data_IF_124374500983
#
_entry.id   IF_124374500983
#
_cell.length_a   1.000
_cell.length_b   1.000
_cell.length_c   1.000
_cell.angle_alpha   90.00
_cell.angle_beta   90.00
_cell.angle_gamma   90.00
#
_symmetry.space_group_name_H-M   'P 1'
#
loop_
_entity.id
_entity.type
_entity.pdbx_description
1 polymer ?
#
# COMPACT_ATOMS: atom_id res chain seq x y z
N UNK A 1 -7.65 -12.44 -27.79
CA UNK A 1 -7.64 -10.90 -28.66
C UNK A 1 -7.45 -10.99 -29.52
N UNK A 2 -8.36 -10.55 -30.59
CA UNK A 2 -7.27 -10.79 -32.20
C UNK A 2 -6.28 -9.23 -32.13
N UNK A 3 -5.90 -8.77 -33.80
CA UNK A 3 -5.17 -7.92 -33.36
C UNK A 3 -5.71 -6.25 -33.08
N UNK A 4 -7.22 -6.52 -33.97
CA UNK A 4 -7.75 -5.10 -33.58
C UNK A 4 -8.58 -4.86 -32.66
N UNK A 5 -8.78 -5.52 -31.96
CA UNK A 5 -9.40 -5.96 -30.78
C UNK A 5 -8.36 -4.98 -29.75
N UNK A 6 -7.00 -5.65 -29.95
CA UNK A 6 -6.10 -5.38 -28.96
C UNK A 6 -5.48 -4.41 -29.06
N UNK A 7 -5.28 -3.55 -30.33
CA UNK A 7 -5.01 -2.14 -30.63
C UNK A 7 -6.10 -1.23 -29.91
N UNK A 8 -7.25 -1.24 -30.16
CA UNK A 8 -8.62 -0.68 -29.57
C UNK A 8 -8.30 -0.37 -27.72
N UNK A 9 -8.26 -1.56 -27.26
CA UNK A 9 -7.87 -2.20 -25.63
C UNK A 9 -6.89 -1.39 -25.37
N UNK A 10 -5.53 -1.42 -25.84
CA UNK A 10 -4.28 -0.32 -25.88
C UNK A 10 -4.68 1.10 -25.87
N UNK A 11 -5.70 1.61 -26.60
CA UNK A 11 -5.60 2.73 -26.61
C UNK A 11 -6.55 3.47 -26.48
N UNK A 12 -7.48 2.64 -25.31
CA UNK A 12 -8.84 2.84 -24.43
C UNK A 12 -7.73 2.99 -23.26
N UNK A 13 -7.31 1.67 -22.88
CA UNK A 13 -6.10 1.70 -21.72
C UNK A 13 -5.46 3.56 -21.90
N UNK A 14 -4.83 3.87 -22.67
CA UNK A 14 -3.85 4.90 -22.66
C UNK A 14 -4.54 6.23 -22.86
N UNK A 15 -5.82 6.22 -23.07
CA UNK A 15 -6.82 7.20 -22.89
C UNK A 15 -7.59 7.23 -21.22
N UNK A 16 -7.56 6.14 -20.89
CA UNK A 16 -7.48 6.07 -19.16
C UNK A 16 -6.70 6.72 -18.38
N UNK A 17 -5.52 6.20 -18.13
CA UNK A 17 -4.47 6.68 -17.78
C UNK A 17 -4.11 8.15 -18.15
N UNK A 18 -4.03 8.74 -19.07
CA UNK A 18 -4.58 9.74 -19.36
C UNK A 18 -5.10 10.88 -17.94
N UNK A 19 -6.09 10.31 -17.37
CA UNK A 19 -6.65 10.84 -16.23
C UNK A 19 -5.83 11.00 -15.26
N UNK A 20 -4.70 9.91 -14.71
CA UNK A 20 -3.88 10.00 -13.66
C UNK A 20 -3.23 11.45 -13.90
N UNK A 21 -2.59 12.03 -14.74
CA UNK A 21 -2.11 13.11 -15.15
C UNK A 21 -3.55 14.33 -14.11
N UNK A 22 -4.22 14.70 -14.79
CA UNK A 22 -5.26 15.25 -14.24
C UNK A 22 -5.28 15.44 -12.87
N UNK A 23 -5.55 13.84 -12.19
CA UNK A 23 -5.61 14.07 -10.63
C UNK A 23 -4.17 14.48 -9.91
N UNK A 24 -2.90 13.35 -10.54
CA UNK A 24 -1.53 14.21 -9.97
C UNK A 24 -0.60 15.14 -9.85
N UNK A 25 -1.26 16.23 -11.08
CA UNK A 25 -0.69 17.94 -10.59
C UNK A 25 -1.59 18.26 -9.36
N UNK A 26 -2.54 17.95 -8.86
CA UNK A 26 -3.63 18.45 -7.48
C UNK A 26 -2.32 17.49 -6.27
N UNK A 27 -2.49 16.14 -6.37
CA UNK A 27 -2.21 15.02 -5.42
C UNK A 27 -0.53 15.18 -5.48
N UNK A 28 -0.09 15.28 -6.30
CA UNK A 28 1.55 15.30 -6.07
C UNK A 28 2.17 15.86 -5.32
N UNK A 29 1.74 17.18 -4.16
CA UNK A 29 2.10 17.70 -3.25
C UNK A 29 1.52 17.30 -1.78
N UNK A 30 1.23 16.37 -1.63
CA UNK A 30 0.50 16.07 -0.54
C UNK A 30 1.49 15.23 0.61
N UNK A 31 2.74 14.56 -0.51
CA UNK A 31 3.34 13.89 0.05
C UNK A 31 4.76 13.44 -0.64
N UNK A 32 5.44 12.89 -0.34
CA UNK A 32 7.12 12.30 -1.05
C UNK A 32 6.93 11.36 -1.75
N UNK A 33 6.36 10.75 -1.80
CA UNK A 33 5.78 9.50 -1.85
C UNK A 33 4.62 9.33 -3.38
N UNK A 34 4.16 10.58 -3.70
CA UNK A 34 3.28 11.15 -4.92
C UNK A 34 4.08 11.85 -5.20
N UNK A 35 5.49 12.04 -5.54
CA UNK A 35 6.36 12.73 -6.38
C UNK A 35 6.76 12.26 -7.81
N UNK A 36 6.28 10.84 -7.56
CA UNK A 36 6.68 10.37 -8.84
C UNK A 36 5.79 9.20 -9.04
N UNK A 37 5.60 9.24 -10.61
CA UNK A 37 4.30 8.13 -11.30
C UNK A 37 5.28 6.91 -11.80
N UNK A 38 4.46 6.00 -11.49
CA UNK A 38 4.82 4.69 -12.07
C UNK A 38 4.24 3.58 -13.12
N UNK A 39 4.81 2.86 -13.58
CA UNK A 39 4.09 1.98 -14.51
C UNK A 39 2.57 1.61 -14.05
N UNK A 40 2.11 1.26 -14.86
CA UNK A 40 0.51 0.81 -14.68
C UNK A 40 0.65 -0.51 -16.07
N UNK A 41 0.23 -1.33 -15.09
CA UNK A 41 0.26 -2.90 -15.57
C UNK A 41 -1.38 -3.57 -15.77
N UNK A 42 -1.85 -3.45 -16.82
CA UNK A 42 -2.95 -4.09 -17.11
C UNK A 42 -3.14 -5.28 -17.20
N UNK A 43 -4.16 -5.77 -16.52
CA UNK A 43 -4.00 -7.28 -16.87
C UNK A 43 -5.59 -7.63 -17.37
N UNK A 44 -5.75 -8.24 -19.08
CA UNK A 44 -6.43 -8.95 -19.46
C UNK A 44 -6.05 -9.82 -20.40
N UNK A 45 -7.11 -11.44 -20.29
CA UNK A 45 -7.22 -11.95 -20.51
C UNK A 45 -5.86 -13.07 -20.47
N UNK A 46 -5.52 -13.53 -19.15
CA UNK A 46 -3.81 -13.39 -18.43
C UNK A 46 -2.74 -12.82 -19.79
N UNK A 47 -2.95 -11.63 -19.50
CA UNK A 47 -1.95 -11.05 -20.65
C UNK A 47 -1.51 -9.47 -19.50
N UNK A 48 -0.55 -9.23 -19.15
CA UNK A 48 0.19 -8.09 -18.88
C UNK A 48 0.19 -7.29 -19.78
N UNK A 49 -0.42 -5.51 -20.04
CA UNK A 49 -0.15 -5.27 -20.61
C UNK A 49 0.48 -3.71 -19.43
N UNK A 50 1.67 -3.35 -19.99
CA UNK A 50 2.69 -2.50 -19.68
C UNK A 50 2.53 -1.69 -19.86
N UNK A 51 1.91 -0.26 -19.26
CA UNK A 51 1.51 1.28 -19.88
C UNK A 51 3.05 2.25 -18.95
N UNK A 52 3.47 2.52 -19.54
CA UNK A 52 4.62 3.91 -19.29
C UNK A 52 4.91 4.78 -19.69
N UNK A 53 5.62 5.77 -18.48
CA UNK A 53 5.71 7.06 -18.91
C UNK A 53 6.88 7.21 -20.38
N UNK A 54 6.40 7.99 -21.21
CA UNK A 54 7.32 8.33 -22.47
C UNK A 54 8.02 9.93 -21.48
N UNK A 55 8.94 10.06 -22.79
CA UNK A 55 9.74 11.64 -22.53
C UNK A 55 8.89 12.56 -22.73
N UNK A 56 7.82 12.72 -22.69
CA UNK A 56 6.92 13.57 -22.71
C UNK A 56 5.72 13.38 -21.28
N UNK A 57 6.46 12.53 -20.85
CA UNK A 57 5.37 12.14 -18.97
C UNK A 57 3.79 12.16 -19.46
N UNK A 58 3.74 11.40 -20.68
CA UNK A 58 2.37 10.42 -20.93
C UNK A 58 2.77 8.81 -21.20
N UNK A 59 1.94 8.05 -20.56
CA UNK A 59 2.18 6.46 -20.07
C UNK A 59 1.35 6.00 -21.95
N UNK A 60 2.15 5.61 -22.11
CA UNK A 60 2.56 4.54 -23.76
C UNK A 60 2.25 3.16 -23.24
N UNK A 61 1.85 2.42 -24.15
CA UNK A 61 1.79 0.86 -24.46
C UNK A 61 3.36 0.89 -24.54
N UNK A 62 4.29 -0.23 -23.80
CA UNK A 62 5.66 -0.56 -24.00
C UNK A 62 5.52 -1.63 -24.37
N UNK A 63 4.95 -2.74 -23.43
CA UNK A 63 5.07 -4.32 -24.15
C UNK A 63 3.79 -4.70 -23.56
N UNK A 64 3.26 -6.38 -23.53
CA UNK A 64 3.06 -7.21 -22.99
C UNK A 64 3.58 -8.44 -22.90
N UNK A 65 2.66 -9.04 -21.44
CA UNK A 65 3.60 -10.70 -21.20
C UNK A 65 2.80 -11.40 -20.59
N UNK A 66 3.08 -13.14 -20.67
CA UNK A 66 2.00 -13.82 -20.37
C UNK A 66 1.97 -13.64 -18.77
N UNK A 67 0.99 -13.55 -18.22
CA UNK A 67 0.52 -13.78 -16.14
C UNK A 67 1.06 -15.23 -16.07
N UNK A 68 2.32 -15.61 -14.96
CA UNK A 68 2.79 -16.17 -14.64
C UNK A 68 2.37 -17.54 -13.94
N UNK A 69 0.60 -17.06 -13.61
CA UNK A 69 -0.34 -17.47 -13.05
C UNK A 69 -1.68 -16.84 -13.33
N UNK A 70 -2.74 -17.40 -13.66
CA UNK A 70 -3.87 -16.79 -13.03
C UNK A 70 -4.02 -15.88 -12.72
N UNK A 71 -4.54 -14.89 -12.80
CA UNK A 71 -4.74 -13.63 -11.97
C UNK A 71 -5.90 -12.84 -11.79
N UNK A 72 -6.64 -13.07 -10.56
CA UNK A 72 -8.11 -12.81 -10.88
C UNK A 72 -8.58 -11.26 -10.58
N UNK A 73 -9.94 -11.50 -11.46
CA UNK A 73 -10.62 -10.46 -11.73
C UNK A 73 -10.47 -9.50 -10.54
N UNK A 74 -10.37 -7.79 -10.69
CA UNK A 74 -10.30 -6.93 -9.67
C UNK A 74 -9.19 -6.68 -9.04
N UNK A 75 -7.71 -7.25 -9.91
CA UNK A 75 -6.58 -7.26 -9.06
C UNK A 75 -6.36 -6.06 -8.77
N UNK A 76 -5.60 -5.81 -7.97
CA UNK A 76 -5.30 -4.18 -7.21
C UNK A 76 -3.87 -4.80 -6.42
N UNK A 77 -2.72 -4.18 -7.22
CA UNK A 77 -0.83 -4.83 -6.16
C UNK A 77 -0.22 -4.05 -7.29
N UNK A 78 0.61 -4.01 -6.28
CA UNK A 78 2.38 -3.14 -6.60
C UNK A 78 3.11 -4.71 -6.30
N UNK A 79 4.00 -4.59 -7.55
CA UNK A 79 5.26 -5.69 -7.36
C UNK A 79 6.09 -5.32 -8.74
N UNK A 80 7.57 -5.41 -8.55
CA UNK A 80 8.79 -4.83 -9.25
C UNK A 80 8.18 -6.69 -10.81
N UNK A 81 8.55 -6.03 -11.68
CA UNK A 81 8.28 -6.60 -13.02
C UNK A 81 9.54 -6.91 -13.10
N UNK A 82 10.14 -8.30 -13.27
CA UNK A 82 11.18 -9.24 -13.71
C UNK A 82 11.29 -9.09 -15.39
N UNK A 83 10.15 -9.68 -16.07
CA UNK A 83 10.52 -9.04 -17.69
C UNK A 83 10.07 -7.92 -18.42
N UNK A 84 10.60 -6.52 -16.99
CA UNK A 84 10.57 -5.27 -16.87
C UNK A 84 11.68 -4.58 -16.43
N UNK A 85 12.63 -5.32 -15.94
CA UNK A 85 13.76 -4.85 -15.37
C UNK A 85 13.85 -4.44 -13.76
N UNK A 86 13.23 -5.51 -13.16
CA UNK A 86 12.20 -5.33 -11.78
C UNK A 86 11.78 -3.94 -11.57
N UNK A 87 11.22 -2.98 -12.72
CA UNK A 87 10.51 -2.14 -12.31
C UNK A 87 9.27 -2.14 -11.59
N UNK A 88 8.85 -1.52 -10.50
CA UNK A 88 7.81 -1.86 -10.18
C UNK A 88 6.41 -0.90 -10.58
N UNK A 89 5.54 -1.12 -10.67
CA UNK A 89 4.18 -1.29 -11.20
C UNK A 89 3.08 -1.38 -10.78
N UNK A 90 2.24 -0.29 -10.44
CA UNK A 90 0.96 -0.80 -9.88
C UNK A 90 0.09 -1.89 -11.12
N UNK A 91 -0.24 -3.46 -11.02
CA UNK A 91 -0.96 -4.17 -11.26
C UNK A 91 -2.40 -3.88 -11.08
N UNK A 92 -3.17 -3.92 -12.05
CA UNK A 92 -4.93 -3.59 -12.18
C UNK A 92 -5.74 -4.21 -13.23
N UNK A 93 -6.91 -4.51 -12.77
CA UNK A 93 -8.09 -4.56 -13.93
C UNK A 93 -8.64 -3.30 -14.55
N UNK A 94 -8.35 -3.62 -15.54
CA UNK A 94 -9.66 -2.63 -16.08
C UNK A 94 -10.90 -1.57 -15.90
N UNK A 95 -11.56 -2.51 -15.04
CA UNK A 95 -12.51 -1.90 -14.10
C UNK A 95 -12.02 -0.47 -13.19
N UNK A 96 -11.09 -0.49 -12.90
CA UNK A 96 -10.53 0.47 -11.85
C UNK A 96 -10.56 1.58 -12.62
N UNK A 97 -10.06 1.66 -13.55
CA UNK A 97 -10.64 3.03 -14.37
C UNK A 97 -12.23 3.73 -14.55
N UNK A 98 -13.30 2.89 -14.17
CA UNK A 98 -14.57 3.18 -13.73
C UNK A 98 -15.52 4.09 -12.88
N UNK A 99 -14.31 4.50 -11.87
CA UNK A 99 -14.26 5.13 -10.92
C UNK A 99 -13.23 6.27 -10.52
N UNK A 100 -13.54 7.10 -9.50
CA UNK A 100 -12.70 8.26 -8.96
C UNK A 100 -12.10 7.67 -8.13
N UNK A 101 -12.23 6.78 -7.11
CA UNK A 101 -11.94 5.76 -6.26
C UNK A 101 -10.81 4.79 -6.81
N UNK A 102 -11.33 4.02 -7.62
CA UNK A 102 -10.01 3.90 -8.54
C UNK A 102 -8.56 3.76 -8.71
N UNK A 103 -9.06 5.17 -9.71
CA UNK A 103 -7.83 6.14 -9.63
C UNK A 103 -7.02 6.05 -8.16
N UNK A 104 -8.07 6.52 -7.14
CA UNK A 104 -7.27 6.71 -5.75
C UNK A 104 -6.44 5.24 -5.56
N UNK A 105 -6.82 4.24 -5.91
CA UNK A 105 -6.28 2.97 -5.76
C UNK A 105 -4.91 2.80 -6.24
N UNK A 106 -4.84 3.36 -7.63
CA UNK A 106 -4.40 3.33 -8.80
C UNK A 106 -2.81 4.19 -7.72
N UNK A 107 -2.97 5.19 -6.96
CA UNK A 107 -2.42 6.10 -6.56
C UNK A 107 -1.42 5.05 -4.93
N UNK A 108 -2.37 4.69 -4.16
CA UNK A 108 -2.38 3.47 -3.29
C UNK A 108 -1.00 2.79 -3.71
N UNK A 109 -1.15 2.05 -4.72
CA UNK A 109 -0.40 1.17 -5.60
C UNK A 109 1.40 1.85 -5.83
N UNK A 110 1.12 2.93 -6.12
CA UNK A 110 2.57 3.80 -6.59
C UNK A 110 3.04 3.93 -5.27
N UNK A 111 2.49 4.18 -4.05
CA UNK A 111 2.86 4.21 -2.68
C UNK A 111 3.49 2.58 -2.50
N UNK A 112 3.13 1.41 -2.69
CA UNK A 112 3.74 0.31 -2.54
C UNK A 112 5.17 0.73 -3.58
N UNK A 113 5.00 1.32 -4.89
CA UNK A 113 6.39 1.20 -5.66
C UNK A 113 7.02 1.93 -4.67
N UNK A 114 6.88 2.91 -4.45
CA UNK A 114 7.68 4.05 -3.53
C UNK A 114 8.28 3.21 -2.65
N UNK A 115 7.82 2.46 -1.51
CA UNK A 115 8.00 1.81 -0.77
C UNK A 115 8.93 0.71 -0.99
N UNK A 116 8.83 -0.20 -2.02
CA UNK A 116 9.98 -1.24 -2.57
C UNK A 116 11.42 -0.17 -3.67
N UNK A 117 10.98 0.75 -3.69
CA UNK A 117 12.38 1.44 -4.29
C UNK A 117 13.17 2.75 -3.04
N UNK A 118 12.38 2.80 -1.99
CA UNK A 118 12.84 3.23 -0.86
C UNK A 118 13.32 2.77 0.50
N UNK A 119 13.25 1.23 0.09
CA UNK A 119 13.97 0.91 1.42
C UNK A 119 13.24 -0.30 1.80
N UNK A 120 12.06 -0.81 1.81
CA UNK A 120 11.11 -1.83 1.99
C UNK A 120 11.92 -3.23 2.27
N UNK A 121 12.87 -3.27 1.00
CA UNK A 121 13.35 -4.41 1.52
C UNK A 121 14.85 -4.48 2.17
N UNK A 122 15.12 -3.64 3.00
CA UNK A 122 16.28 -3.16 3.51
C UNK A 122 15.39 -3.24 4.70
N UNK A 123 14.83 -2.68 5.13
CA UNK A 123 14.07 -2.86 6.14
C UNK A 123 13.23 -4.48 6.64
N UNK A 124 12.46 -4.98 5.59
CA UNK A 124 12.08 -6.35 5.53
C UNK A 124 13.78 -7.35 5.63
N UNK A 125 14.42 -7.43 5.80
CA UNK A 125 15.59 -8.31 5.82
C UNK A 125 16.24 -7.76 6.65
N UNK A 126 15.71 -6.60 7.69
CA UNK A 126 15.76 -6.68 9.04
C UNK A 126 15.49 -7.36 10.16
N UNK A 127 14.35 -7.89 9.93
CA UNK A 127 13.23 -8.25 10.77
C UNK A 127 13.53 -10.02 10.97
N UNK A 128 13.31 -10.52 12.37
CA UNK A 128 13.33 -11.75 12.20
C UNK A 128 12.08 -12.77 11.41
N UNK A 129 10.91 -11.91 11.81
CA UNK A 129 9.72 -12.76 11.05
C UNK A 129 9.82 -13.05 9.62
N UNK A 130 10.52 -12.01 8.71
CA UNK A 130 11.58 -12.19 7.34
C UNK A 130 12.87 -13.15 7.17
N UNK A 131 13.02 -13.19 8.28
CA UNK A 131 14.83 -14.21 8.31
C UNK A 131 13.88 -15.67 7.97
N UNK A 132 12.84 -15.34 9.32
CA UNK A 132 12.66 -17.05 9.71
C UNK A 132 11.82 -17.43 8.03
N UNK A 133 11.00 -16.83 7.65
CA UNK A 133 10.49 -16.92 6.30
C UNK A 133 11.19 -17.29 5.31
N UNK A 134 12.45 -16.57 5.05
CA UNK A 134 13.20 -17.26 3.59
C UNK A 134 13.52 -18.23 4.02
N UNK A 135 14.17 -18.57 5.49
CA UNK A 135 14.53 -20.26 5.62
C UNK A 135 13.76 -20.94 5.58
N UNK A 136 12.44 -20.87 5.75
CA UNK A 136 11.19 -21.36 5.46
C UNK A 136 10.56 -21.53 4.32
N UNK A 137 11.02 -21.28 3.18
CA UNK A 137 10.03 -20.79 1.76
C UNK A 137 8.87 -20.41 1.92
N UNK A 138 9.15 -20.06 3.14
CA UNK A 138 7.43 -19.18 3.21
C UNK A 138 7.14 -17.33 2.72
N UNK A 139 7.05 -16.98 1.69
CA UNK A 139 7.09 -15.99 0.90
C UNK A 139 5.54 -15.61 0.75
N UNK A 140 4.76 -15.95 1.72
CA UNK A 140 3.06 -15.71 1.97
C UNK A 140 3.07 -15.24 3.69
N UNK A 141 4.03 -14.96 3.64
CA UNK A 141 4.05 -15.01 5.40
C UNK A 141 2.90 -13.38 5.63
N UNK A 142 3.61 -12.25 4.82
CA UNK A 142 2.52 -11.22 4.74
C UNK A 142 0.96 -11.45 4.98
N UNK A 143 0.63 -12.29 4.43
CA UNK A 143 -0.63 -12.34 3.97
C UNK A 143 -1.21 -13.51 4.85
N UNK A 144 -0.33 -14.65 5.46
CA UNK A 144 -1.19 -15.64 5.86
C UNK A 144 -0.09 -16.11 7.37
N UNK A 145 0.26 -15.27 7.46
CA UNK A 145 0.97 -15.25 9.37
C UNK A 145 -0.37 -15.33 10.21
N UNK A 146 -0.40 -16.32 11.48
CA UNK A 146 -1.56 -16.54 12.26
C UNK A 146 -1.31 -15.45 13.02
N UNK A 147 -1.12 -14.51 13.34
CA UNK A 147 -1.27 -13.43 14.19
C UNK A 147 -2.71 -13.93 14.85
N UNK A 148 -2.42 -13.66 16.82
CA UNK A 148 -3.81 -14.02 17.08
C UNK A 148 -4.68 -12.49 17.97
N UNK A 149 -5.36 -12.58 16.68
CA UNK A 149 -6.29 -11.67 16.44
C UNK A 149 -7.56 -11.40 17.93
N UNK A 150 -7.50 -12.96 18.32
CA UNK A 150 -8.75 -13.17 19.11
C UNK A 150 -7.97 -13.24 20.84
N UNK A 151 -6.42 -13.13 20.65
CA UNK A 151 -6.16 -12.55 22.02
C UNK A 151 -7.43 -11.89 22.96
N UNK A 152 -7.02 -11.89 24.33
CA UNK A 152 -7.37 -11.21 25.26
C UNK A 152 -6.60 -9.66 25.27
N UNK A 153 -6.27 -9.67 25.34
CA UNK A 153 -5.12 -8.67 25.57
C UNK A 153 -5.30 -7.81 24.49
N UNK A 154 -4.44 -8.42 23.61
CA UNK A 154 -4.40 -7.60 22.34
C UNK A 154 -5.82 -6.87 22.45
N UNK A 155 -7.00 -7.72 22.10
CA UNK A 155 -8.52 -6.98 21.93
C UNK A 155 -8.78 -6.47 22.97
N UNK A 156 -8.67 -6.16 23.96
CA UNK A 156 -8.77 -5.21 25.29
C UNK A 156 -8.24 -3.68 25.04
N UNK A 157 -6.75 -3.80 24.58
CA UNK A 157 -6.32 -2.94 24.47
C UNK A 157 -6.23 -2.33 23.48
N UNK A 158 -6.55 -2.94 21.94
CA UNK A 158 -6.75 -2.20 20.86
C UNK A 158 -8.14 -1.47 20.93
N UNK A 159 -9.27 -1.88 21.61
CA UNK A 159 -10.27 -0.96 21.54
C UNK A 159 -10.25 -0.14 22.14
N UNK A 160 -9.27 0.30 23.18
CA UNK A 160 -9.44 1.51 23.69
C UNK A 160 -8.55 2.59 22.80
N UNK A 161 -7.72 2.39 21.93
CA UNK A 161 -6.88 3.15 20.78
C UNK A 161 -7.91 3.89 20.36
N UNK A 162 -9.12 3.93 19.83
CA UNK A 162 -10.32 4.82 19.14
C UNK A 162 -10.26 5.83 19.87
N UNK A 163 -10.49 5.87 21.28
CA UNK A 163 -10.28 6.89 22.21
C UNK A 163 -9.27 7.70 22.31
N UNK A 164 -8.11 7.01 22.02
CA UNK A 164 -6.47 7.93 22.10
C UNK A 164 -6.51 8.45 20.56
N UNK A 165 -6.67 7.76 19.52
CA UNK A 165 -6.73 8.50 18.15
C UNK A 165 -7.59 9.69 17.86
N UNK A 166 -9.04 9.37 18.85
CA UNK A 166 -10.12 10.54 18.59
C UNK A 166 -9.50 11.86 19.39
N UNK A 167 -8.77 11.79 20.51
CA UNK A 167 -8.39 12.76 21.32
C UNK A 167 -6.88 13.12 21.18
N UNK A 168 -6.12 12.55 19.89
CA UNK A 168 -5.14 12.59 19.18
C UNK A 168 -3.80 12.77 20.58
N UNK A 169 -3.88 11.74 21.16
CA UNK A 169 -3.46 11.31 22.65
C UNK A 169 -2.10 10.60 21.93
N UNK A 170 -1.30 11.15 21.78
CA UNK A 170 0.12 10.47 21.08
C UNK A 170 0.66 9.55 22.18
N UNK A 171 0.93 10.13 23.20
CA UNK A 171 1.76 9.63 24.61
C UNK A 171 0.84 8.21 24.62
N UNK A 172 -0.51 8.08 24.44
CA UNK A 172 -1.45 6.75 24.56
C UNK A 172 -1.13 5.69 23.55
N UNK A 173 -1.00 6.52 22.50
CA UNK A 173 -0.67 5.34 21.32
C UNK A 173 0.60 4.43 21.78
N UNK A 174 1.63 5.96 21.83
CA UNK A 174 2.75 4.94 21.81
C UNK A 174 3.15 4.00 23.63
N UNK A 175 2.58 4.02 24.25
CA UNK A 175 2.52 3.60 25.25
C UNK A 175 1.72 1.96 25.24
N UNK A 176 0.57 1.94 24.35
CA UNK A 176 -0.13 1.05 23.57
C UNK A 176 0.95 0.01 22.88
N UNK A 177 1.96 0.67 22.16
CA UNK A 177 2.84 0.16 21.44
C UNK A 177 3.83 -0.64 22.18
N UNK A 178 4.18 0.08 23.15
CA UNK A 178 5.37 -0.33 24.00
C UNK A 178 4.93 -1.40 24.91
N UNK A 179 3.19 -1.88 25.27
CA UNK A 179 3.04 -2.69 25.94
C UNK A 179 2.82 -4.14 24.74
N UNK A 180 2.32 -3.80 23.62
CA UNK A 180 2.03 -4.99 22.65
C UNK A 180 3.52 -5.71 22.45
N UNK A 181 4.56 -5.05 22.61
CA UNK A 181 6.09 -5.32 21.97
C UNK A 181 6.47 -5.88 23.46
N UNK A 182 5.58 -6.11 24.83
CA UNK A 182 6.39 -6.78 25.86
C UNK A 182 5.03 -8.04 26.08
N UNK A 183 4.18 -8.07 25.77
CA UNK A 183 2.98 -9.27 25.16
C UNK A 183 3.00 -10.25 24.29
N UNK A 184 3.42 -9.54 23.27
CA UNK A 184 3.20 -10.34 21.85
C UNK A 184 4.93 -11.25 22.14
N UNK A 185 5.09 -12.43 20.88
CA UNK A 185 6.07 -13.04 20.34
C UNK A 185 6.86 -11.91 20.04
N UNK A 186 7.75 -11.73 19.25
CA UNK A 186 8.90 -11.02 18.54
C UNK A 186 8.28 -11.15 16.84
N UNK A 187 7.75 -12.24 16.59
CA UNK A 187 7.15 -12.30 15.02
C UNK A 187 5.82 -11.71 15.36
N UNK A 188 5.15 -11.74 16.34
CA UNK A 188 3.68 -11.03 15.96
C UNK A 188 4.19 -9.74 15.77
N UNK A 189 4.57 -9.07 17.21
CA UNK A 189 4.89 -7.52 16.83
C UNK A 189 5.47 -7.20 16.03
N UNK A 190 6.56 -7.69 15.12
CA UNK A 190 7.05 -7.31 14.25
C UNK A 190 6.52 -7.40 12.78
N UNK A 191 5.48 -8.67 12.65
CA UNK A 191 4.21 -8.66 11.69
C UNK A 191 3.58 -7.24 11.44
N UNK A 192 3.00 -7.19 13.29
CA UNK A 192 1.80 -6.19 13.62
C UNK A 192 3.01 -4.66 12.98
N UNK A 193 3.61 -4.45 13.17
CA UNK A 193 4.70 -3.40 12.87
C UNK A 193 3.99 -2.83 11.59
N UNK A 194 5.09 -4.28 10.42
CA UNK A 194 5.11 -3.96 9.58
C UNK A 194 4.26 -4.15 8.55
N UNK A 195 2.71 -4.61 9.23
CA UNK A 195 1.33 -4.31 8.38
C UNK A 195 0.31 -3.02 8.58
N UNK A 196 0.62 -2.27 9.60
CA UNK A 196 0.86 -0.98 10.24
C UNK A 196 1.95 0.20 9.11
N UNK A 197 2.76 -0.72 8.94
CA UNK A 197 4.00 0.40 8.26
C UNK A 197 3.89 -0.10 6.73
N UNK A 198 3.81 -0.52 6.00
CA UNK A 198 3.49 -0.92 4.26
C UNK A 198 2.18 -0.39 3.88
N UNK A 199 0.81 -1.14 4.82
CA UNK A 199 -0.53 -0.83 4.92
C UNK A 199 -1.07 0.63 5.06
N UNK A 200 -0.27 0.53 6.02
CA UNK A 200 -1.34 1.60 6.89
C UNK A 200 -0.49 3.06 6.18
N UNK A 201 0.76 2.54 5.70
CA UNK A 201 1.29 4.35 5.10
C UNK A 201 0.34 4.28 3.74
N UNK A 202 0.25 3.35 2.98
CA UNK A 202 -0.18 3.25 1.92
C UNK A 202 -1.74 4.00 2.24
N UNK A 203 -2.86 3.65 2.84
CA UNK A 203 -4.35 4.05 3.40
C UNK A 203 -3.88 5.32 3.80
N UNK A 204 -2.89 6.13 4.94
CA UNK A 204 -2.47 7.16 5.06
C UNK A 204 -2.36 8.07 4.14
N UNK A 205 -1.47 7.67 3.12
CA UNK A 205 -1.79 8.45 1.54
C UNK A 205 -3.31 8.37 1.09
N UNK A 206 -3.31 7.62 1.06
CA UNK A 206 -4.60 7.02 -0.11
C UNK A 206 -5.65 8.23 0.75
N UNK A 207 -5.91 8.16 1.96
CA UNK A 207 -6.93 9.13 2.55
C UNK A 207 -6.50 10.42 2.80
N UNK A 208 -5.27 11.32 2.73
CA UNK A 208 -5.06 12.35 1.69
C UNK A 208 -5.58 12.68 0.52
N UNK A 209 -5.39 11.44 -0.28
CA UNK A 209 -6.03 11.74 -1.27
C UNK A 209 -7.58 11.83 -1.52
N UNK A 210 -7.90 11.05 -1.02
CA UNK A 210 -9.55 10.88 -0.70
C UNK A 210 -10.22 12.63 -0.13
N UNK A 211 -9.07 12.93 0.60
CA UNK A 211 -9.57 14.33 1.17
C UNK A 211 -9.55 15.48 0.75
N UNK A 212 -8.87 15.74 0.03
CA UNK A 212 -8.04 16.44 -1.53
C UNK A 212 -9.31 16.13 -2.68
N UNK A 213 -9.85 15.15 -3.12
CA UNK A 213 -10.49 14.76 -3.64
C UNK A 213 -12.31 14.88 -3.11
N UNK A 214 -12.30 15.04 -2.59
CA UNK A 214 -13.60 15.38 -1.46
C UNK A 214 -14.36 13.75 -1.35
N UNK A 215 -13.53 13.07 -1.23
CA UNK A 215 -13.90 11.22 -1.58
C UNK A 215 -14.52 11.08 0.21
N UNK A 216 -15.10 10.14 0.57
CA UNK A 216 -15.01 9.59 1.67
C UNK A 216 -13.84 8.73 2.22
N UNK A 217 -13.27 9.45 3.13
CA UNK A 217 -12.28 8.14 4.09
C UNK A 217 -12.07 7.01 4.04
N UNK A 218 -10.86 6.21 3.87
CA UNK A 218 -11.04 4.79 4.09
C UNK A 218 -10.83 4.86 5.39
N UNK A 219 -11.48 4.67 6.17
CA UNK A 219 -11.70 4.14 7.78
C UNK A 219 -12.02 3.04 7.74
N UNK A 220 -11.64 2.32 8.88
CA UNK A 220 -12.82 1.32 10.05
C UNK A 220 -12.59 1.56 11.20
N UNK A 221 -13.97 1.02 11.65
CA UNK A 221 -13.95 1.11 13.19
C UNK A 221 -13.22 0.23 13.72
N UNK A 222 -12.57 0.77 15.07
CA UNK A 222 -11.58 -0.51 15.49
C UNK A 222 -12.63 -1.46 16.15
N UNK A 223 -13.33 -1.96 16.12
CA UNK A 223 -13.90 -3.36 16.31
C UNK A 223 -14.01 -4.78 16.05
N UNK A 224 -14.46 -5.53 16.71
CA UNK A 224 -14.41 -7.04 16.39
C UNK A 224 -14.97 -7.42 15.34
N UNK A 225 -14.51 -8.46 14.31
CA UNK A 225 -13.55 -8.92 14.48
C UNK A 225 -12.34 -8.33 13.97
N UNK A 226 -11.03 -8.72 14.79
CA UNK A 226 -9.91 -7.91 14.06
C UNK A 226 -9.73 -9.20 13.17
N UNK A 227 -8.61 -8.45 12.45
CA UNK A 227 -8.26 -8.96 11.10
C UNK A 227 -6.84 -8.66 10.81
N UNK A 228 -6.07 -8.87 9.75
CA UNK A 228 -5.30 -7.85 9.19
C UNK A 228 -5.09 -6.64 8.20
N UNK A 229 -6.40 -6.44 7.82
CA UNK A 229 -7.37 -4.91 7.57
C UNK A 229 -7.31 -3.92 8.69
N UNK A 230 -7.21 -4.36 9.83
CA UNK A 230 -7.57 -3.44 11.15
C UNK A 230 -6.26 -2.82 11.11
N UNK A 231 -4.67 -3.38 11.07
CA UNK A 231 -3.77 -2.91 11.37
C UNK A 231 -3.43 -2.06 10.22
N UNK A 232 -4.07 -2.23 8.70
CA UNK A 232 -4.05 -0.46 7.74
C UNK A 232 -4.79 0.13 8.71
N UNK A 233 -5.72 0.50 9.19
CA UNK A 233 -6.54 1.52 9.85
C UNK A 233 -5.95 2.10 11.14
N UNK A 234 -5.07 1.44 11.94
CA UNK A 234 -4.05 1.19 12.89
C UNK A 234 -3.05 2.06 12.81
N UNK A 235 -2.76 1.73 11.33
CA UNK A 235 -1.00 2.27 11.20
C UNK A 235 -1.48 3.63 10.23
N UNK A 236 -2.44 4.09 9.34
CA UNK A 236 -3.05 4.59 8.64
C UNK A 236 -2.93 6.06 10.09
N UNK A 237 -3.95 5.58 11.48
CA UNK A 237 -3.65 6.74 12.73
C UNK A 237 -2.90 6.85 13.41
N UNK A 238 -1.78 6.06 13.45
CA UNK A 238 -0.65 6.31 14.30
C UNK A 238 0.13 7.09 13.59
N UNK A 239 0.69 6.43 12.04
CA UNK A 239 1.26 7.32 10.94
C UNK A 239 0.53 8.76 10.89
N UNK A 240 -0.39 9.15 10.84
CA UNK A 240 -0.73 10.73 11.03
C UNK A 240 -0.91 11.66 11.95
N UNK A 241 -0.75 10.47 13.19
CA UNK A 241 -0.23 11.30 14.92
C UNK A 241 1.12 11.68 14.52
N UNK A 242 2.13 10.87 14.26
CA UNK A 242 3.13 10.95 14.37
C UNK A 242 4.00 12.13 13.06
N UNK A 243 3.42 11.83 11.87
CA UNK A 243 3.83 13.01 10.61
C UNK A 243 2.73 14.57 11.69
N UNK A 244 1.95 14.51 12.27
CA UNK A 244 1.34 16.02 12.48
C UNK A 244 2.94 16.37 13.68
N UNK A 245 3.48 15.19 14.41
CA UNK A 245 4.53 15.78 14.97
C UNK A 245 5.42 15.93 14.85
N UNK A 246 6.18 15.57 14.08
CA UNK A 246 7.32 15.46 13.05
C UNK A 246 7.35 15.24 11.87
N UNK A 247 7.01 16.78 11.19
CA UNK A 247 6.94 16.92 9.99
C UNK A 247 7.75 16.60 8.79
N UNK A 248 8.98 16.47 9.37
CA UNK A 248 10.14 15.41 8.69
C UNK A 248 10.22 14.11 8.12
N UNK A 249 8.91 13.48 9.06
CA UNK A 249 8.19 11.87 9.07
C UNK A 249 7.89 12.16 7.46
N UNK A 250 7.56 13.42 6.90
CA UNK A 250 6.56 12.67 5.62
C UNK A 250 7.56 12.35 4.59
N UNK A 251 7.40 11.27 3.98
CA UNK A 251 7.72 10.37 3.15
C UNK A 251 8.89 9.91 3.51
N UNK A 252 9.22 9.97 4.76
CA UNK A 252 10.74 9.32 5.07
C UNK A 252 10.17 7.91 5.67
N UNK A 253 9.94 7.37 4.39
CA UNK A 253 9.14 5.63 4.69
C UNK A 253 10.24 5.01 5.82
N UNK A 254 11.61 5.25 5.50
CA UNK A 254 12.31 4.34 6.90
C UNK A 254 12.44 5.21 8.37
N UNK A 255 12.38 5.86 7.97
CA UNK A 255 12.58 7.22 9.79
C UNK A 255 11.32 6.68 10.41
N UNK A 256 10.13 6.83 9.70
CA UNK A 256 8.56 6.31 9.77
C UNK A 256 8.86 5.01 10.35
N UNK A 257 9.37 3.92 9.63
CA UNK A 257 9.39 2.69 10.54
C UNK A 257 9.80 2.52 11.28
N UNK A 258 11.24 2.94 11.51
CA UNK A 258 12.22 3.02 12.80
C UNK A 258 11.30 3.88 14.23
N UNK A 259 10.66 4.58 14.19
CA UNK A 259 9.96 5.28 15.12
C UNK A 259 8.35 4.51 15.30
N UNK A 260 8.21 3.36 14.68
CA UNK A 260 6.94 2.68 14.82
C UNK A 260 7.62 1.52 15.50
N UNK A 261 8.70 0.72 15.64
CA UNK A 261 9.33 0.15 15.58
C UNK A 261 9.46 0.15 17.34
#
# INVERSE_FOLDING_TARGET
MDIKEKEQFIKEQEESLAKIHYLYDRIKILDNSLQKLYPVTVVEEDTFYVFDLNSKNKYKFVMEHPTPMPIPEGVMAAFPLEFYSMKPSAIVSKEIFNSLEGYVFIFHEFVHCHQWENGENELKESLEIAKKANKGSDYMWEINHPFPYNDKDFVSETIQLNNHFENRDYDKVLKYHRKLAKELSTIDYEYMIWQQWKEGFARYIENLIRAELSLKLNTAELRKPFNRVSFYDLGSKHIELLVDRESELKGNIKELFLKMY
#
